data_IF_365481604420
#
_entry.id   IF_365481604420
#
_cell.length_a   1.000
_cell.length_b   1.000
_cell.length_c   1.000
_cell.angle_alpha   90.00
_cell.angle_beta   90.00
_cell.angle_gamma   90.00
#
_symmetry.space_group_name_H-M   'P 1'
#
loop_
_entity.id
_entity.type
_entity.pdbx_description
1 polymer ?
#
# COMPACT_ATOMS: atom_id res chain seq x y z
N UNK A 1 -9.10 14.35 16.85
CA UNK A 1 -8.64 14.40 15.70
C UNK A 1 -8.60 12.76 15.62
N UNK A 2 -9.53 12.05 13.94
CA UNK A 2 -9.68 10.63 14.35
C UNK A 2 -8.17 9.97 14.06
N UNK A 3 -8.15 8.79 14.26
CA UNK A 3 -6.84 8.19 13.86
C UNK A 3 -7.06 8.19 12.27
N UNK A 4 -5.47 8.05 11.90
CA UNK A 4 -5.63 7.28 10.31
C UNK A 4 -6.20 5.76 9.93
N UNK A 5 -6.42 6.11 8.67
CA UNK A 5 -6.84 4.45 8.47
C UNK A 5 -5.35 4.38 7.40
N UNK A 6 -4.89 2.73 8.23
CA UNK A 6 -3.79 2.75 7.54
C UNK A 6 -4.23 1.25 6.96
N UNK A 7 -3.49 1.20 5.51
CA UNK A 7 -3.71 0.22 4.30
C UNK A 7 -2.29 0.28 3.68
N UNK A 8 -2.03 -1.49 3.72
CA UNK A 8 -1.47 -2.25 3.04
C UNK A 8 -1.75 -2.50 1.83
N UNK A 9 -0.58 -2.29 0.64
CA UNK A 9 -0.69 -2.65 -0.70
C UNK A 9 0.18 -3.96 -1.35
N UNK A 10 -0.66 -4.73 -0.90
CA UNK A 10 0.04 -5.87 -0.92
C UNK A 10 0.08 -7.49 -2.06
N UNK A 11 1.16 -7.73 -2.61
CA UNK A 11 0.74 -9.22 -3.67
C UNK A 11 2.09 -9.47 -3.59
N UNK A 12 2.20 -10.89 -3.37
CA UNK A 12 3.83 -11.88 -3.13
C UNK A 12 4.00 -11.58 -4.46
N UNK A 13 3.28 -11.34 -5.56
CA UNK A 13 4.05 -11.78 -7.15
C UNK A 13 4.74 -10.20 -7.25
N UNK A 14 6.03 -9.90 -7.73
CA UNK A 14 6.91 -9.04 -8.40
C UNK A 14 5.88 -8.66 -9.74
N UNK A 15 6.41 -6.98 -9.66
CA UNK A 15 5.70 -6.52 -11.21
C UNK A 15 4.21 -6.38 -11.09
N UNK A 16 3.53 -6.15 -9.89
CA UNK A 16 1.83 -6.01 -10.11
C UNK A 16 1.40 -4.95 -9.55
N UNK A 17 2.32 -4.11 -9.75
CA UNK A 17 1.97 -2.46 -9.91
C UNK A 17 1.89 -2.09 -7.87
N UNK A 18 1.75 -2.62 -7.12
CA UNK A 18 2.08 -2.43 -5.86
C UNK A 18 2.37 -0.77 -5.67
N UNK A 19 3.62 -0.42 -5.91
CA UNK A 19 4.19 0.95 -5.89
C UNK A 19 3.51 1.97 -6.98
N UNK A 20 3.44 1.44 -7.48
CA UNK A 20 2.59 2.57 -8.43
C UNK A 20 1.27 2.71 -8.39
N UNK A 21 0.28 1.59 -7.59
CA UNK A 21 -0.77 1.93 -6.90
C UNK A 21 -0.40 2.47 -5.41
N UNK A 22 0.50 2.41 -4.58
CA UNK A 22 0.89 3.10 -3.27
C UNK A 22 0.99 4.40 -3.65
N UNK A 23 1.57 4.67 -4.39
CA UNK A 23 2.06 6.30 -5.03
C UNK A 23 0.84 7.02 -5.41
N UNK A 24 0.37 6.45 -6.83
CA UNK A 24 -0.83 7.27 -7.25
C UNK A 24 -2.31 7.48 -6.30
N UNK A 25 -2.28 5.98 -5.70
CA UNK A 25 -4.01 6.08 -4.68
C UNK A 25 -3.31 7.57 -3.57
N UNK A 26 -2.63 7.30 -3.10
CA UNK A 26 -1.54 8.46 -2.08
C UNK A 26 -1.60 9.56 -2.70
N UNK A 27 -1.34 9.99 -3.74
CA UNK A 27 -1.09 11.42 -4.28
C UNK A 27 -2.54 12.04 -4.42
N UNK A 28 -3.37 10.38 -5.31
CA UNK A 28 -4.99 10.87 -5.23
C UNK A 28 -5.86 11.32 -4.39
N UNK A 29 -4.98 10.49 -3.31
CA UNK A 29 -6.12 10.73 -1.52
C UNK A 29 -5.45 12.32 -1.67
N UNK A 30 -4.33 12.58 -1.65
CA UNK A 30 -4.26 14.23 -0.86
C UNK A 30 -4.74 15.22 -2.03
N UNK A 31 -4.70 15.41 -3.22
CA UNK A 31 -5.43 15.89 -4.22
C UNK A 31 -6.87 15.99 -3.72
N UNK A 32 -7.80 15.02 -2.76
CA UNK A 32 -9.16 14.99 -2.05
C UNK A 32 -9.08 15.80 -1.00
N UNK A 33 -7.89 16.18 -0.69
CA UNK A 33 -7.79 16.74 0.88
C UNK A 33 -7.52 16.39 1.95
N UNK A 34 -7.00 15.49 1.49
CA UNK A 34 -6.22 14.10 2.87
C UNK A 34 -5.26 14.38 3.24
N UNK A 35 -4.66 14.22 4.73
CA UNK A 35 -3.41 13.93 4.78
C UNK A 35 -2.75 12.77 4.91
N UNK A 36 -2.16 12.22 3.99
CA UNK A 36 -1.31 11.27 3.60
C UNK A 36 0.26 11.02 3.64
N UNK A 37 0.09 9.90 4.67
CA UNK A 37 1.83 8.99 4.66
C UNK A 37 2.11 7.69 3.83
N UNK A 38 3.34 8.04 3.22
CA UNK A 38 3.36 6.84 2.28
C UNK A 38 4.26 6.30 2.99
N UNK A 39 4.59 5.13 3.10
CA UNK A 39 5.75 4.39 4.06
C UNK A 39 5.89 2.95 3.17
N UNK A 40 7.40 2.96 2.53
CA UNK A 40 8.19 2.54 1.98
C UNK A 40 8.81 0.76 3.22
N UNK A 41 8.12 -0.48 2.26
CA UNK A 41 8.24 -1.39 3.42
C UNK A 41 9.02 -2.53 2.10
N UNK A 42 9.57 -1.89 1.11
CA UNK A 42 10.52 -3.00 0.19
C UNK A 42 12.02 -2.50 0.28
N UNK A 43 12.72 -3.28 0.75
CA UNK A 43 14.23 -3.17 0.73
C UNK A 43 14.43 -2.89 -0.88
N UNK A 44 13.88 -2.60 -1.49
CA UNK A 44 14.31 -2.25 -3.08
C UNK A 44 13.73 -0.54 -3.44
N UNK A 45 13.89 -0.20 -2.45
CA UNK A 45 13.24 1.15 -1.96
C UNK A 45 12.41 1.58 -3.34
N UNK A 46 11.28 1.64 -3.81
CA UNK A 46 10.77 1.79 -5.16
C UNK A 46 10.23 2.83 -4.95
N UNK A 47 9.29 2.78 -3.60
CA UNK A 47 8.31 3.89 -3.41
C UNK A 47 9.41 4.98 -3.36
N UNK A 48 10.52 4.97 -2.73
CA UNK A 48 11.15 6.34 -2.17
C UNK A 48 11.95 6.58 -2.85
N UNK A 49 12.27 5.78 -4.38
CA UNK A 49 12.80 6.18 -5.69
C UNK A 49 11.96 6.97 -6.25
N UNK A 50 10.68 6.81 -6.55
CA UNK A 50 9.22 7.30 -7.08
C UNK A 50 8.90 8.35 -6.98
N UNK A 51 9.37 8.70 -5.81
CA UNK A 51 8.89 10.48 -4.91
C UNK A 51 10.55 10.80 -4.65
N UNK A 52 11.29 10.36 -6.10
CA UNK A 52 12.48 12.01 -6.33
C UNK A 52 13.66 11.66 -5.37
N UNK A 53 13.75 10.21 -4.50
CA UNK A 53 14.76 10.24 -3.86
C UNK A 53 15.57 8.92 -4.39
N UNK A 54 16.43 9.02 -5.64
CA UNK A 54 16.68 8.14 -6.03
C UNK A 54 17.95 7.39 -5.83
N UNK A 55 18.72 7.61 -4.29
CA UNK A 55 20.30 7.17 -3.95
C UNK A 55 19.43 7.07 -1.87
N UNK A 56 18.48 5.71 -2.21
CA UNK A 56 17.88 6.05 -0.89
C UNK A 56 18.88 5.42 0.07
N UNK A 57 19.89 4.84 -0.25
CA UNK A 57 21.40 4.97 0.66
C UNK A 57 21.51 5.81 1.49
N UNK A 58 21.95 7.47 0.96
CA UNK A 58 22.26 8.32 1.23
C UNK A 58 20.80 8.92 2.15
N UNK A 59 20.15 8.77 2.88
CA UNK A 59 18.94 9.30 3.41
C UNK A 59 19.59 8.42 4.87
N UNK A 60 19.41 9.91 5.89
CA UNK A 60 20.12 9.96 6.74
C UNK A 60 18.96 9.05 7.59
N UNK A 61 17.88 9.11 7.75
CA UNK A 61 16.38 8.16 8.38
C UNK A 61 15.98 7.48 8.11
N UNK A 62 15.40 6.08 8.13
CA UNK A 62 14.38 5.21 7.05
C UNK A 62 13.94 5.01 7.87
N UNK A 63 13.14 3.73 7.26
CA UNK A 63 12.19 2.85 8.33
C UNK A 63 12.92 1.68 8.87
N UNK A 64 13.87 1.28 8.26
CA UNK A 64 14.62 0.59 9.04
C UNK A 64 15.47 0.98 10.77
N UNK A 65 15.50 2.71 11.15
CA UNK A 65 16.23 2.97 11.85
C UNK A 65 15.08 3.44 13.16
N UNK A 66 13.49 3.98 12.04
CA UNK A 66 12.68 3.99 13.14
C UNK A 66 12.40 2.66 13.90
N UNK A 67 12.58 1.39 12.84
CA UNK A 67 12.16 0.33 13.80
C UNK A 67 13.32 -0.33 14.68
N UNK A 68 14.06 -0.18 14.36
CA UNK A 68 15.53 -0.22 15.50
C UNK A 68 15.21 0.60 16.59
N UNK A 69 14.71 1.74 16.33
CA UNK A 69 14.66 2.51 17.67
C UNK A 69 13.47 1.76 18.50
N UNK A 70 12.61 1.07 18.21
CA UNK A 70 11.25 0.15 18.49
C UNK A 70 11.80 -0.94 19.33
N UNK A 71 12.56 -1.58 18.68
CA UNK A 71 13.70 -2.41 18.86
C UNK A 71 14.80 -2.54 20.41
N UNK A 72 14.84 -0.96 20.41
CA UNK A 72 15.93 -1.14 22.00
C UNK A 72 14.78 0.13 22.41
N UNK A 73 13.22 -0.05 22.51
CA UNK A 73 12.62 1.02 23.20
C UNK A 73 12.88 2.70 23.33
N UNK A 74 13.60 2.93 22.49
CA UNK A 74 14.08 4.43 22.27
C UNK A 74 12.48 4.93 21.78
N UNK A 75 12.55 6.40 21.84
CA UNK A 75 11.30 6.95 21.52
C UNK A 75 11.94 7.59 19.95
N UNK A 76 10.83 7.69 19.10
CA UNK A 76 10.58 8.33 18.04
C UNK A 76 10.53 10.05 18.31
N UNK A 77 11.28 10.62 17.86
CA UNK A 77 10.72 12.07 17.33
C UNK A 77 9.97 12.78 16.51
N UNK A 78 9.11 13.32 17.05
CA UNK A 78 8.08 13.92 15.98
C UNK A 78 8.77 14.19 14.97
N UNK A 79 7.99 13.87 13.57
CA UNK A 79 8.79 13.79 12.25
C UNK A 79 9.84 13.33 12.00
N UNK A 80 10.41 12.97 12.75
CA UNK A 80 11.59 11.72 12.21
C UNK A 80 11.52 10.80 11.09
N UNK A 81 12.30 10.68 10.45
CA UNK A 81 12.49 9.76 8.94
C UNK A 81 11.18 10.21 8.15
N UNK A 82 10.23 11.56 8.46
CA UNK A 82 9.86 11.86 7.46
C UNK A 82 10.31 13.08 6.32
N UNK A 83 10.15 12.78 4.98
CA UNK A 83 10.39 13.02 4.32
C UNK A 83 8.77 13.86 3.35
N UNK A 84 8.47 15.65 2.84
CA UNK A 84 7.62 15.63 2.32
C UNK A 84 7.94 15.83 1.04
N UNK A 85 6.53 15.43 -0.11
CA UNK A 85 6.56 15.71 -1.48
C UNK A 85 6.04 16.88 -1.88
N UNK A 86 6.31 16.79 -3.24
CA UNK A 86 5.71 18.49 -3.74
C UNK A 86 4.04 18.10 -4.10
N UNK A 87 3.91 17.01 -4.24
CA UNK A 87 2.59 16.55 -4.73
C UNK A 87 1.64 16.57 -3.56
N UNK A 88 2.01 17.02 -2.37
CA UNK A 88 1.03 16.61 -0.90
C UNK A 88 1.25 15.74 -0.14
N UNK A 89 1.90 14.38 -0.40
CA UNK A 89 2.05 13.47 0.70
C UNK A 89 3.32 13.90 1.55
N UNK A 90 3.31 12.85 2.27
CA UNK A 90 4.72 12.70 3.51
C UNK A 90 5.00 11.38 3.39
N UNK A 91 6.44 10.78 3.34
CA UNK A 91 6.77 9.57 2.81
C UNK A 91 7.85 9.09 4.40
N UNK A 92 7.66 7.62 5.08
CA UNK A 92 8.60 7.38 5.24
C UNK A 92 9.42 6.71 4.72
N UNK A 93 10.98 6.91 4.02
CA UNK A 93 11.54 6.10 3.35
C UNK A 93 11.91 4.68 3.84
N UNK A 94 12.74 3.60 2.84
CA UNK A 94 13.53 2.74 2.99
C UNK A 94 14.79 2.48 2.54
N UNK A 95 15.41 1.99 2.57
CA UNK A 95 16.89 1.50 1.67
C UNK A 95 17.38 -0.39 2.07
N UNK A 96 18.60 -0.29 1.41
CA UNK A 96 18.34 -1.62 1.28
C UNK A 96 18.65 -2.01 2.94
N UNK A 97 19.18 -1.27 3.95
CA UNK A 97 19.38 -1.88 5.13
C UNK A 97 18.34 -2.20 5.94
N UNK A 98 17.00 -2.09 5.23
CA UNK A 98 15.40 -2.76 5.43
C UNK A 98 15.52 -4.67 5.49
N UNK A 99 16.95 -5.10 4.54
CA UNK A 99 16.61 -6.10 4.28
C UNK A 99 17.37 -7.20 5.68
N UNK A 100 18.02 -6.20 6.63
CA UNK A 100 18.49 -6.92 7.41
C UNK A 100 17.58 -6.79 8.88
N UNK A 101 16.64 -5.79 8.62
CA UNK A 101 15.67 -5.96 9.62
C UNK A 101 14.61 -7.55 9.46
N UNK A 102 14.59 -8.04 8.81
CA UNK A 102 13.93 -9.30 8.31
C UNK A 102 14.52 -10.29 9.41
N UNK A 103 16.08 -10.34 9.33
CA UNK A 103 16.25 -10.69 10.28
C UNK A 103 16.61 -10.65 11.85
N UNK A 104 16.96 -9.37 11.93
CA UNK A 104 16.50 -8.87 13.48
C UNK A 104 15.29 -9.54 13.68
N UNK A 105 13.87 -9.14 13.59
CA UNK A 105 12.96 -9.33 14.10
C UNK A 105 12.66 -10.78 14.41
N UNK A 106 13.67 -11.92 13.82
CA UNK A 106 13.35 -13.38 13.93
C UNK A 106 13.48 -13.61 15.17
N UNK A 107 14.26 -12.77 16.06
CA UNK A 107 14.44 -12.91 17.58
C UNK A 107 13.89 -12.21 18.33
N UNK A 108 13.20 -10.82 18.05
CA UNK A 108 12.41 -10.02 18.72
C UNK A 108 11.18 -10.24 19.68
N UNK A 109 11.28 -9.61 20.45
CA UNK A 109 9.49 -10.22 21.37
C UNK A 109 8.92 -8.95 20.50
N UNK A 110 7.46 -10.30 20.50
CA UNK A 110 6.48 -9.35 19.57
C UNK A 110 7.01 -8.79 17.74
N UNK A 111 7.36 -9.71 17.27
CA UNK A 111 8.08 -8.78 16.49
C UNK A 111 7.34 -9.04 15.09
N UNK A 112 5.63 -9.42 15.22
CA UNK A 112 5.12 -9.07 14.54
C UNK A 112 4.55 -7.49 14.27
N UNK A 113 4.90 -6.90 15.44
CA UNK A 113 3.97 -5.52 15.64
C UNK A 113 4.57 -4.25 15.97
N UNK A 114 6.10 -4.66 15.35
CA UNK A 114 6.92 -3.49 15.41
C UNK A 114 6.88 -2.06 14.77
N UNK A 115 6.32 -2.82 13.03
CA UNK A 115 5.97 -1.19 12.39
C UNK A 115 4.76 -0.91 13.01
N UNK A 116 3.78 -1.52 13.77
CA UNK A 116 2.71 -1.02 14.18
C UNK A 116 2.84 0.21 15.34
N UNK A 117 3.97 -0.53 16.08
CA UNK A 117 4.69 0.65 16.99
C UNK A 117 5.16 2.12 16.80
N UNK A 118 6.17 1.73 15.40
CA UNK A 118 6.82 2.88 14.36
C UNK A 118 5.01 3.94 14.67
N UNK A 119 4.27 3.37 13.77
CA UNK A 119 2.65 3.98 13.14
C UNK A 119 2.35 4.95 14.23
N UNK A 120 2.10 3.57 15.39
CA UNK A 120 1.10 4.43 16.36
C UNK A 120 1.95 6.01 16.63
N UNK A 121 2.92 6.01 16.76
CA UNK A 121 3.69 7.76 17.18
C UNK A 121 3.15 8.50 15.96
N UNK A 122 2.53 8.03 14.86
CA UNK A 122 2.77 9.41 13.35
C UNK A 122 0.74 8.94 13.28
N UNK A 123 -0.03 8.41 13.49
CA UNK A 123 -1.68 7.89 13.10
C UNK A 123 -1.99 9.05 13.03
N UNK A 124 -1.97 10.01 14.31
CA UNK A 124 -3.05 11.08 14.63
C UNK A 124 -2.92 12.35 13.75
N UNK A 125 -1.30 12.01 13.14
CA UNK A 125 -0.72 13.21 12.16
C UNK A 125 -1.88 13.40 10.76
N UNK A 126 -2.27 12.10 10.39
CA UNK A 126 -2.46 11.78 8.74
C UNK A 126 -4.24 11.44 9.03
N UNK A 127 -4.67 11.60 7.83
CA UNK A 127 -6.06 10.86 7.94
C UNK A 127 -5.84 9.54 6.82
N UNK A 128 -5.23 9.13 5.86
CA UNK A 128 -4.56 7.81 5.25
C UNK A 128 -3.54 7.47 5.88
N UNK A 129 -2.21 6.10 5.94
CA UNK A 129 -1.15 5.62 5.68
C UNK A 129 -0.99 4.41 5.10
N UNK A 130 -0.91 4.96 3.98
CA UNK A 130 -0.16 3.75 2.92
C UNK A 130 1.04 3.17 2.68
N UNK A 131 0.63 1.29 3.30
CA UNK A 131 2.01 0.89 3.32
C UNK A 131 2.46 0.24 1.67
N UNK A 132 3.25 0.57 0.69
CA UNK A 132 3.63 -0.19 -0.32
C UNK A 132 4.49 -1.29 0.40
N UNK A 133 3.99 -2.75 0.24
CA UNK A 133 4.84 -3.95 0.42
C UNK A 133 5.57 -4.76 -0.77
N UNK A 134 6.62 -5.05 -0.07
CA UNK A 134 7.52 -5.62 -1.12
C UNK A 134 6.66 -7.05 -1.49
N UNK A 135 7.30 -7.81 -2.63
CA UNK A 135 6.65 -8.95 -3.15
C UNK A 135 6.99 -10.16 -2.43
N UNK A 136 6.97 -10.70 -1.55
CA UNK A 136 7.15 -11.45 -0.40
C UNK A 136 6.34 -12.12 0.65
N UNK A 137 5.95 -12.70 1.26
CA UNK A 137 5.22 -12.89 2.74
C UNK A 137 5.88 -12.81 3.48
N UNK A 138 6.84 -12.54 3.25
CA UNK A 138 7.99 -12.39 5.18
C UNK A 138 7.51 -12.05 5.96
N UNK A 139 8.63 -11.34 6.79
CA UNK A 139 8.30 -10.81 8.57
C UNK A 139 7.49 -9.25 8.37
N UNK A 140 8.44 -8.39 6.95
CA UNK A 140 8.16 -6.82 7.03
C UNK A 140 6.65 -6.74 6.09
N UNK A 141 6.30 -7.93 5.74
CA UNK A 141 4.41 -8.37 5.05
C UNK A 141 3.71 -8.15 6.16
N UNK A 142 4.29 -9.48 7.14
CA UNK A 142 3.18 -9.87 8.12
C UNK A 142 3.04 -8.53 9.24
N UNK A 143 4.31 -7.68 9.31
CA UNK A 143 4.16 -6.28 10.49
C UNK A 143 3.42 -5.34 9.15
N UNK A 144 3.79 -5.38 8.01
CA UNK A 144 2.80 -4.60 7.43
C UNK A 144 1.28 -4.57 7.43
N UNK A 145 0.66 -6.09 7.39
CA UNK A 145 -0.50 -6.69 7.72
C UNK A 145 -1.19 -6.28 9.27
N UNK A 146 -0.05 -6.74 9.88
CA UNK A 146 -0.50 -6.50 12.00
C UNK A 146 -0.58 -5.39 11.73
N UNK A 147 -0.10 -4.18 11.10
CA UNK A 147 -0.21 -2.35 11.57
C UNK A 147 -1.31 -2.59 10.91
N UNK A 148 -2.41 -2.75 9.31
CA UNK A 148 -2.99 -2.40 9.21
C UNK A 148 -4.00 -2.13 9.25
N UNK A 149 -5.33 -1.75 9.14
CA UNK A 149 -6.67 -1.66 8.89
C UNK A 149 -7.29 -2.45 8.01
N UNK A 150 -6.57 -2.30 6.59
CA UNK A 150 -7.22 -2.70 5.40
C UNK A 150 -6.01 -3.35 4.54
N UNK A 151 -6.17 -3.72 3.31
CA UNK A 151 -5.46 -4.69 2.61
C UNK A 151 -5.93 -4.51 1.10
N UNK A 152 -5.58 -3.77 0.63
CA UNK A 152 -5.57 -3.51 -1.28
C UNK A 152 -4.56 -4.37 -1.52
N UNK A 153 -5.34 -5.03 -2.66
CA UNK A 153 -4.47 -6.11 -3.62
C UNK A 153 -4.67 -5.74 -5.03
N UNK A 154 -3.50 -5.29 -5.27
CA UNK A 154 -2.95 -4.98 -6.90
C UNK A 154 -2.62 -6.75 -7.30
N UNK A 155 -3.50 -6.69 -8.62
CA UNK A 155 -3.72 -8.15 -9.23
C UNK A 155 -3.55 -8.02 -10.92
N UNK A 156 -2.67 -8.21 -11.39
CA UNK A 156 -2.63 -8.58 -13.05
C UNK A 156 -3.37 -9.59 -13.60
N UNK A 157 -4.03 -9.00 -14.55
CA UNK A 157 -5.06 -9.88 -15.55
C UNK A 157 -4.48 -10.46 -16.16
N UNK A 158 -3.60 -11.57 -15.71
CA UNK A 158 -3.09 -13.32 -15.85
C UNK A 158 -3.36 -14.17 -15.02
N UNK A 159 -3.17 -15.18 -15.83
CA UNK A 159 -3.97 -16.88 -14.98
C UNK A 159 -3.04 -17.06 -13.83
N UNK A 160 -1.62 -17.22 -13.49
CA UNK A 160 -0.85 -16.93 -12.70
C UNK A 160 -1.06 -16.18 -11.62
N UNK A 161 -1.64 -14.74 -11.82
CA UNK A 161 -1.59 -13.91 -10.66
C UNK A 161 -3.47 -14.28 -9.83
N UNK A 162 -4.12 -15.06 -10.45
CA UNK A 162 -5.37 -15.54 -10.21
C UNK A 162 -5.29 -16.55 -8.95
N UNK A 163 -4.10 -17.52 -9.39
CA UNK A 163 -3.45 -18.88 -8.43
C UNK A 163 -2.84 -18.25 -7.43
N UNK A 164 -1.93 -17.01 -7.25
CA UNK A 164 -1.28 -16.65 -6.40
C UNK A 164 -2.24 -15.66 -5.37
N UNK A 165 -3.35 -15.12 -5.86
CA UNK A 165 -4.16 -14.36 -4.93
C UNK A 165 -4.84 -15.74 -3.61
N UNK A 166 -5.19 -16.80 -4.21
CA UNK A 166 -5.42 -17.70 -3.36
C UNK A 166 -4.66 -17.69 -1.38
N UNK A 167 -3.33 -17.91 -2.26
CA UNK A 167 -1.98 -17.91 -1.14
C UNK A 167 -1.86 -16.58 0.18
N UNK A 168 -2.06 -15.39 -1.22
CA UNK A 168 -2.32 -14.15 -0.37
C UNK A 168 -3.38 -13.99 0.55
N UNK A 169 -4.65 -14.11 0.29
CA UNK A 169 -5.84 -13.85 1.06
C UNK A 169 -5.46 -15.41 1.94
N UNK A 170 -5.00 -16.33 1.77
CA UNK A 170 -4.66 -17.11 3.16
C UNK A 170 -4.08 -16.11 4.11
N UNK A 171 -2.78 -16.33 3.76
CA UNK A 171 -1.89 -15.56 4.42
C UNK A 171 -2.77 -14.22 5.31
N UNK A 172 -3.20 -13.59 4.55
CA UNK A 172 -3.96 -12.28 5.00
C UNK A 172 -5.21 -12.54 6.38
N UNK A 173 -5.79 -13.81 5.89
CA UNK A 173 -6.65 -14.24 6.81
C UNK A 173 -5.60 -14.78 8.66
N UNK A 174 -5.05 -15.69 8.34
CA UNK A 174 -4.33 -16.01 9.24
C UNK A 174 -3.53 -15.15 10.10
N UNK A 175 -3.33 -14.27 9.35
CA UNK A 175 -2.62 -12.84 10.40
C UNK A 175 -4.10 -11.83 10.68
N UNK A 176 -5.31 -11.76 10.15
CA UNK A 176 -6.53 -11.47 10.93
C UNK A 176 -6.45 -12.47 11.80
N UNK A 177 -6.62 -13.76 11.89
CA UNK A 177 -7.12 -14.71 12.82
C UNK A 177 -5.81 -14.26 13.90
N UNK A 178 -4.97 -14.66 13.69
CA UNK A 178 -3.45 -14.76 15.07
C UNK A 178 -3.07 -13.56 15.68
N UNK A 179 -3.46 -12.12 14.51
CA UNK A 179 -2.57 -11.35 14.89
C UNK A 179 -3.31 -9.51 15.20
N UNK A 180 -3.88 -9.93 13.94
CA UNK A 180 -4.78 -8.49 13.83
C UNK A 180 -6.15 -8.96 13.46
N UNK A 181 -7.05 -8.77 14.55
CA UNK A 181 -8.74 -9.51 14.32
C UNK A 181 -9.50 -8.68 13.47
N UNK A 182 -8.73 -7.13 13.41
CA UNK A 182 -9.23 -6.08 12.61
C UNK A 182 -8.97 -5.68 11.37
N UNK A 183 -8.08 -6.31 10.80
CA UNK A 183 -7.55 -6.64 9.54
C UNK A 183 -8.87 -6.82 8.80
N UNK A 184 -9.08 -6.25 7.43
CA UNK A 184 -10.07 -6.65 6.60
C UNK A 184 -9.43 -6.11 4.69
N UNK A 185 -10.02 -7.16 4.56
CA UNK A 185 -9.72 -6.45 2.65
C UNK A 185 -10.78 -5.22 1.95
N UNK A 186 -9.98 -4.20 1.62
CA UNK A 186 -10.49 -3.60 1.37
C UNK A 186 -11.05 -3.55 -0.04
N UNK A 187 -10.01 -4.44 -0.98
CA UNK A 187 -10.72 -4.96 -2.65
C UNK A 187 -9.61 -5.26 -3.26
N UNK A 188 -9.93 -6.04 -4.19
CA UNK A 188 -8.78 -6.38 -5.36
C UNK A 188 -8.67 -5.42 -6.83
N UNK A 189 -7.58 -4.59 -6.80
CA UNK A 189 -7.42 -3.48 -7.98
C UNK A 189 -6.59 -4.67 -8.94
N UNK A 190 -7.73 -4.39 -10.09
CA UNK A 190 -7.27 -5.24 -11.69
C UNK A 190 -5.57 -4.39 -12.13
N UNK A 191 -4.70 -4.79 -12.30
CA UNK A 191 -3.92 -4.13 -12.83
C UNK A 191 -3.44 -4.24 -14.31
N UNK A 192 -2.38 -3.55 -14.97
CA UNK A 192 -1.65 -3.97 -16.13
C UNK A 192 -2.75 -4.77 -16.86
N UNK A 193 -3.88 -4.03 -17.31
CA UNK A 193 -4.87 -4.91 -17.79
C UNK A 193 -4.88 -4.34 -19.43
N UNK A 194 -4.56 -5.47 -20.44
CA UNK A 194 -4.43 -4.80 -21.90
C UNK A 194 -5.79 -5.46 -22.41
N UNK A 195 -6.55 -4.11 -22.61
CA UNK A 195 -7.77 -4.44 -22.65
C UNK A 195 -7.94 -4.64 -24.31
N UNK A 196 -6.95 -4.47 -25.44
CA UNK A 196 -7.40 -5.00 -26.40
C UNK A 196 -7.17 -6.47 -26.77
N UNK A 197 -6.81 -7.10 -25.61
CA UNK A 197 -7.04 -8.81 -25.80
C UNK A 197 -8.38 -9.37 -25.11
N UNK A 198 -8.74 -10.39 -25.75
CA UNK A 198 -9.80 -11.31 -25.06
C UNK A 198 -9.07 -11.81 -23.82
N UNK A 199 -8.09 -12.10 -23.78
CA UNK A 199 -7.83 -13.29 -23.01
C UNK A 199 -7.53 -12.68 -21.64
N UNK A 200 -6.94 -11.01 -21.59
CA UNK A 200 -7.18 -10.35 -20.41
C UNK A 200 -8.35 -10.20 -19.60
N UNK A 201 -9.67 -9.81 -21.05
CA UNK A 201 -10.81 -9.56 -20.57
C UNK A 201 -11.62 -10.91 -19.83
N UNK A 202 -11.09 -11.98 -19.96
CA UNK A 202 -11.63 -13.25 -19.92
C UNK A 202 -11.26 -13.12 -18.46
N UNK A 203 -9.86 -13.10 -18.50
CA UNK A 203 -9.12 -13.19 -16.61
C UNK A 203 -9.96 -12.28 -15.92
N UNK A 204 -9.94 -10.94 -16.78
CA UNK A 204 -10.90 -9.75 -15.66
C UNK A 204 -12.73 -10.08 -15.01
N UNK A 205 -12.97 -10.56 -15.75
CA UNK A 205 -14.30 -11.10 -15.64
C UNK A 205 -14.56 -12.60 -14.44
N UNK A 206 -13.17 -13.43 -14.94
CA UNK A 206 -13.05 -15.05 -14.00
C UNK A 206 -12.42 -14.31 -12.54
N UNK A 207 -11.84 -12.90 -12.53
CA UNK A 207 -11.81 -12.72 -11.26
C UNK A 207 -12.98 -11.88 -10.55
N UNK A 208 -13.56 -11.50 -11.29
CA UNK A 208 -14.62 -10.63 -10.88
C UNK A 208 -15.95 -11.58 -10.49
N UNK A 209 -16.02 -12.75 -11.14
CA UNK A 209 -16.90 -14.03 -11.30
C UNK A 209 -16.67 -14.55 -9.83
N UNK A 210 -15.41 -14.65 -9.13
CA UNK A 210 -14.91 -15.68 -8.66
C UNK A 210 -14.80 -15.32 -6.87
N UNK A 211 -14.86 -13.69 -6.95
CA UNK A 211 -13.97 -13.09 -5.98
C UNK A 211 -15.09 -12.26 -5.90
N UNK A 212 -15.83 -11.14 -6.84
CA UNK A 212 -16.94 -10.37 -6.53
C UNK A 212 -17.70 -10.33 -5.28
N UNK A 213 -18.57 -12.06 -5.46
CA UNK A 213 -19.08 -12.03 -4.55
C UNK A 213 -19.18 -12.11 -2.72
N UNK A 214 -18.06 -12.21 -2.80
CA UNK A 214 -17.33 -12.21 -1.52
C UNK A 214 -16.11 -11.09 -0.91
N UNK A 215 -15.61 -10.52 -2.01
CA UNK A 215 -14.24 -9.21 -1.75
C UNK A 215 -15.09 -8.14 -2.90
N UNK A 216 -14.67 -7.01 -2.41
CA UNK A 216 -14.99 -5.81 -3.08
C UNK A 216 -13.92 -5.93 -4.46
N UNK A 217 -14.28 -6.20 -5.77
CA UNK A 217 -13.42 -5.59 -7.03
C UNK A 217 -13.49 -4.68 -7.15
N UNK A 218 -12.93 -3.59 -7.30
CA UNK A 218 -12.77 -2.24 -8.22
C UNK A 218 -13.19 -2.39 -9.24
N UNK A 219 -13.69 -0.94 -9.90
CA UNK A 219 -14.75 -0.89 -10.89
C UNK A 219 -13.31 -0.34 -11.67
N UNK A 220 -12.41 0.28 -11.42
CA UNK A 220 -11.19 0.75 -11.84
C UNK A 220 -10.45 -0.21 -11.96
N UNK A 221 -9.60 -0.30 -13.30
CA UNK A 221 -9.18 -1.16 -14.36
C UNK A 221 -8.12 -0.63 -14.60
N UNK A 222 -6.54 -0.48 -13.88
CA UNK A 222 -5.59 0.45 -14.43
C UNK A 222 -4.86 -0.30 -15.53
N UNK A 223 -4.78 0.18 -17.32
CA UNK A 223 -4.26 -0.27 -18.07
C UNK A 223 -2.66 -1.03 -17.75
N UNK A 224 -2.23 -1.01 -18.83
CA UNK A 224 -0.50 -1.38 -19.08
C UNK A 224 -0.27 -0.38 -19.96
N UNK A 225 0.60 0.68 -19.35
CA UNK A 225 0.84 1.51 -20.05
C UNK A 225 2.31 1.97 -19.73
N UNK A 226 3.01 2.53 -21.11
CA UNK A 226 4.23 2.65 -21.01
C UNK A 226 4.60 4.63 -20.06
N UNK A 227 3.70 4.96 -20.08
CA UNK A 227 3.77 6.02 -19.43
C UNK A 227 3.86 5.94 -18.05
N UNK A 228 3.04 5.10 -17.40
CA UNK A 228 3.10 4.74 -15.74
C UNK A 228 4.50 3.75 -15.10
N UNK A 229 5.23 3.37 -16.36
CA UNK A 229 6.53 2.76 -16.21
C UNK A 229 7.53 3.95 -16.20
N UNK A 230 7.39 5.28 -16.78
CA UNK A 230 8.18 6.49 -16.90
C UNK A 230 8.40 6.89 -15.35
N UNK A 231 7.30 7.57 -14.93
CA UNK A 231 6.95 8.21 -13.89
C UNK A 231 8.14 7.78 -12.64
N UNK A 232 8.21 6.75 -12.16
CA UNK A 232 9.47 6.30 -11.78
C UNK A 232 10.88 6.78 -11.71
N UNK A 233 10.94 7.26 -12.75
CA UNK A 233 12.30 7.82 -13.12
C UNK A 233 12.35 9.18 -13.28
N UNK A 234 11.51 10.00 -13.02
CA UNK A 234 10.96 11.58 -13.22
C UNK A 234 10.69 11.82 -10.91
N UNK A 235 10.29 10.76 -11.00
CA UNK A 235 9.55 11.24 -9.34
C UNK A 235 8.88 12.00 -9.61
N UNK A 236 7.60 12.44 -10.31
CA UNK A 236 6.20 12.50 -10.00
C UNK A 236 5.24 11.24 -10.09
N UNK A 237 3.87 11.89 -10.34
CA UNK A 237 2.87 10.63 -10.11
C UNK A 237 2.26 10.52 -11.47
N UNK A 238 1.78 9.69 -12.05
CA UNK A 238 0.80 9.63 -13.30
C UNK A 238 0.19 11.28 -12.76
N UNK A 239 -0.72 11.53 -12.40
CA UNK A 239 -1.69 12.95 -12.51
C UNK A 239 -0.68 14.42 -12.62
N UNK A 240 0.63 14.24 -12.59
CA UNK A 240 1.43 15.17 -13.05
C UNK A 240 1.90 14.40 -14.51
N UNK A 241 2.39 13.87 -14.85
CA UNK A 241 3.56 12.97 -15.57
C UNK A 241 2.38 12.98 -16.73
N UNK A 242 0.69 12.44 -16.95
CA UNK A 242 0.27 12.49 -17.75
C UNK A 242 -1.40 12.71 -17.44
N UNK A 243 -1.60 14.02 -16.68
CA UNK A 243 -2.94 14.17 -16.23
C UNK A 243 -4.21 13.87 -16.89
N UNK A 244 -4.49 14.12 -18.14
CA UNK A 244 -5.40 13.79 -19.35
C UNK A 244 -5.54 12.29 -19.61
N UNK A 245 -4.30 11.37 -19.09
CA UNK A 245 -4.48 9.82 -19.90
C UNK A 245 -5.04 9.03 -18.58
N UNK A 246 -5.56 7.73 -19.56
CA UNK A 246 -6.50 6.98 -19.15
C UNK A 246 -6.00 6.37 -17.88
N UNK A 247 -4.54 6.28 -17.44
CA UNK A 247 -4.48 5.93 -16.04
C UNK A 247 -4.43 6.85 -14.87
N UNK A 248 -4.15 8.26 -14.87
CA UNK A 248 -4.69 8.96 -14.35
C UNK A 248 -6.13 9.37 -14.08
N UNK A 249 -6.55 8.70 -14.65
CA UNK A 249 -8.16 8.85 -14.99
C UNK A 249 -8.59 7.66 -13.70
N UNK A 250 -7.74 6.26 -14.41
CA UNK A 250 -8.61 5.11 -13.47
C UNK A 250 -7.99 5.32 -12.44
N UNK A 251 -6.83 5.93 -11.55
CA UNK A 251 -6.15 6.12 -10.35
C UNK A 251 -7.44 6.88 -9.97
N UNK A 252 -8.02 8.52 -10.18
CA UNK A 252 -9.51 9.29 -9.99
C UNK A 252 -10.15 8.19 -9.56
N UNK A 253 -10.30 7.25 -10.51
CA UNK A 253 -11.67 5.99 -10.06
C UNK A 253 -11.28 5.48 -8.67
N UNK A 254 -10.46 4.75 -8.64
CA UNK A 254 -9.85 3.95 -7.54
C UNK A 254 -9.79 5.09 -6.46
N UNK A 255 -9.60 5.93 -6.42
CA UNK A 255 -9.61 7.30 -5.33
C UNK A 255 -10.64 7.70 -4.85
N UNK A 256 -11.79 7.46 -5.59
CA UNK A 256 -13.42 7.77 -5.65
C UNK A 256 -13.83 6.85 -4.44
N UNK A 257 -13.69 5.57 -5.16
CA UNK A 257 -14.16 4.34 -4.91
C UNK A 257 -13.61 4.03 -3.50
N UNK A 258 -12.15 4.34 -2.80
CA UNK A 258 -11.77 4.31 -1.91
C UNK A 258 -12.46 4.96 -0.80
N UNK A 259 -12.39 6.30 -0.92
CA UNK A 259 -13.15 7.53 -0.40
C UNK A 259 -14.49 6.98 0.06
N UNK A 260 -15.63 6.30 -0.84
CA UNK A 260 -16.85 6.54 -1.06
C UNK A 260 -17.19 5.21 -0.10
N UNK A 261 -16.30 3.90 -0.27
CA UNK A 261 -16.22 3.08 0.92
C UNK A 261 -15.98 3.13 2.26
N UNK A 262 -15.14 4.25 2.61
CA UNK A 262 -15.17 4.77 3.99
C UNK A 262 -15.73 5.57 4.28
N UNK A 263 -16.37 6.00 3.87
CA UNK A 263 -17.73 6.70 4.46
C UNK A 263 -19.02 6.02 4.32
N UNK A 264 -19.31 4.78 3.62
CA UNK A 264 -20.11 3.86 3.58
C UNK A 264 -19.91 3.24 5.23
N UNK A 265 -18.71 2.82 5.48
CA UNK A 265 -18.43 1.66 6.49
C UNK A 265 -18.48 3.20 7.90
N UNK A 266 -18.14 4.45 7.76
CA UNK A 266 -18.36 5.43 8.73
C UNK A 266 -19.92 5.84 8.98
N UNK A 267 -20.69 5.69 8.07
CA UNK A 267 -22.07 5.17 8.68
C UNK A 267 -22.79 4.59 9.06
N UNK A 268 -22.37 3.30 8.70
CA UNK A 268 -22.58 1.66 8.98
C UNK A 268 -22.10 1.63 10.30
N UNK A 269 -20.82 2.02 10.94
CA UNK A 269 -20.83 2.15 12.47
C UNK A 269 -21.36 3.14 13.32
N UNK A 270 -21.63 3.99 12.85
CA UNK A 270 -22.74 5.42 13.34
C UNK A 270 -23.71 4.56 13.68
N UNK A 271 -24.63 4.12 12.69
CA UNK A 271 -25.86 3.10 12.70
C UNK A 271 -26.20 2.11 13.58
N UNK A 272 -24.96 1.39 14.18
CA UNK A 272 -24.58 0.34 14.86
C UNK A 272 -24.60 0.90 16.97
N UNK A 273 -24.48 2.07 16.52
CA UNK A 273 -24.08 2.73 18.02
C UNK A 273 -25.37 3.27 18.91
N UNK A 274 -26.09 3.59 17.67
CA UNK A 274 -27.59 4.31 17.72
C UNK A 274 -28.66 2.92 18.49
#
# INVERSE_FOLDING_TARGET
MSRATIMAVVNQKGGTGKTTTCENLGIGLANEGKRVLLVDTDPQASLTIALGHPRPDDLPVTLTDLMAKVLQDQPIAPKEGILSHEEGVDLVPANITLSGMEVSLVNAMSRETVLRQVLDALKFQYDYILLDCMPSLGMLTVNALAASDQVLIPVQANYLSAKGLEQLLQTVNKVKRQINPKLRIEGILLTMVDLRTNFAKEISTLIRDTYGSKLKVYDADIPRSVRAAEISAEGVSIFKHDPGGKVAEDYRGLTKEVLANAEKRRKHQLDQLR
#
